data_IF_631515161150
#
_entry.id   IF_631515161150
#
_cell.length_a   1.000
_cell.length_b   1.000
_cell.length_c   1.000
_cell.angle_alpha   90.00
_cell.angle_beta   90.00
_cell.angle_gamma   90.00
#
_symmetry.space_group_name_H-M   'P 1'
#
loop_
_entity.id
_entity.type
_entity.pdbx_description
1 polymer ?
#
# COMPACT_ATOMS: atom_id res chain seq x y z
N UNK A 1 -0.38 -1.87 23.01
CA UNK A 1 -0.29 -2.88 24.28
C UNK A 1 -0.70 -4.34 23.21
N UNK A 2 0.00 -4.36 22.19
CA UNK A 2 0.17 -5.59 21.26
C UNK A 2 0.57 -6.46 22.39
N UNK A 3 -0.59 -7.81 22.41
CA UNK A 3 -0.14 -9.15 23.34
C UNK A 3 1.07 -9.34 22.43
N UNK A 4 1.82 -10.88 22.69
CA UNK A 4 3.07 -11.05 22.10
C UNK A 4 2.46 -12.41 21.66
N UNK A 5 2.85 -12.90 20.74
CA UNK A 5 2.42 -14.23 19.82
C UNK A 5 3.29 -14.90 20.55
N UNK A 6 2.33 -16.19 21.75
CA UNK A 6 3.25 -17.79 22.52
C UNK A 6 3.04 -18.39 21.48
N UNK A 7 3.96 -19.26 21.33
CA UNK A 7 4.00 -20.83 20.83
C UNK A 7 2.97 -21.42 20.56
N UNK A 8 2.14 -21.28 21.63
CA UNK A 8 0.77 -21.93 21.52
C UNK A 8 -0.82 -21.46 20.85
N UNK A 9 -0.65 -19.80 21.23
CA UNK A 9 -1.00 -18.74 20.41
C UNK A 9 -0.57 -18.82 18.49
N UNK A 10 0.43 -19.26 18.47
CA UNK A 10 0.50 -19.43 17.00
C UNK A 10 0.45 -20.54 16.07
N UNK A 11 0.49 -21.75 17.04
CA UNK A 11 0.36 -23.53 16.81
C UNK A 11 -1.27 -23.26 16.38
N UNK A 12 -1.83 -22.43 17.13
CA UNK A 12 -3.37 -22.35 17.50
C UNK A 12 -4.10 -21.49 16.21
N UNK A 13 -3.29 -20.69 15.95
CA UNK A 13 -3.14 -19.84 14.70
C UNK A 13 -3.46 -20.81 13.27
N UNK A 14 -2.01 -21.32 13.12
CA UNK A 14 -1.74 -21.92 12.29
C UNK A 14 -2.85 -23.22 11.78
N UNK A 15 -3.42 -24.07 12.81
CA UNK A 15 -4.61 -24.79 13.16
C UNK A 15 -5.66 -24.11 12.31
N UNK A 16 -6.13 -23.04 13.04
CA UNK A 16 -7.52 -22.27 12.51
C UNK A 16 -7.64 -21.62 11.24
N UNK A 17 -6.36 -21.19 10.59
CA UNK A 17 -6.11 -21.05 9.28
C UNK A 17 -6.49 -22.21 8.53
N UNK A 18 -5.76 -23.01 8.77
CA UNK A 18 -5.28 -24.13 7.51
C UNK A 18 -7.00 -25.24 7.68
N UNK A 19 -7.50 -24.85 8.80
CA UNK A 19 -8.44 -25.85 8.88
C UNK A 19 -9.85 -24.98 8.42
N UNK A 20 -9.56 -23.71 7.81
CA UNK A 20 -10.61 -22.72 6.91
C UNK A 20 -9.96 -22.84 5.34
N UNK A 21 -9.14 -23.48 5.06
CA UNK A 21 -8.14 -23.21 3.61
C UNK A 21 -9.46 -23.44 2.44
N UNK A 22 -9.76 -22.70 1.62
CA UNK A 22 -10.14 -22.91 0.38
C UNK A 22 -9.54 -22.76 -0.69
N UNK A 23 -9.48 -24.04 -1.80
CA UNK A 23 -8.53 -24.16 -2.83
C UNK A 23 -7.05 -23.95 -2.45
N UNK A 24 -6.81 -24.10 -1.38
CA UNK A 24 -5.11 -24.11 -0.71
C UNK A 24 -4.70 -22.85 -0.20
N UNK A 25 -5.65 -22.08 -0.03
CA UNK A 25 -5.94 -20.53 0.07
C UNK A 25 -6.11 -20.08 1.26
N UNK A 26 -5.39 -20.57 3.10
CA UNK A 26 -5.59 -19.92 4.39
C UNK A 26 -6.74 -18.94 4.43
N UNK A 27 -7.89 -19.32 4.60
CA UNK A 27 -8.73 -18.26 5.70
C UNK A 27 -8.42 -17.26 6.84
N UNK A 28 -8.46 -16.02 6.68
CA UNK A 28 -7.79 -15.75 8.56
C UNK A 28 -8.90 -15.29 8.99
N UNK A 29 -9.56 -15.12 8.58
CA UNK A 29 -11.08 -14.21 9.31
C UNK A 29 -11.80 -15.14 10.04
N UNK A 30 -11.76 -15.98 10.29
CA UNK A 30 -12.09 -16.69 11.44
C UNK A 30 -11.07 -17.31 12.62
N UNK A 31 -10.05 -17.49 11.73
CA UNK A 31 -9.08 -17.60 13.09
C UNK A 31 -8.50 -16.15 13.54
N UNK A 32 -8.83 -15.15 13.36
CA UNK A 32 -8.67 -13.59 13.60
C UNK A 32 -10.06 -13.46 14.86
N UNK A 33 -10.93 -13.95 14.10
CA UNK A 33 -12.12 -13.65 15.34
C UNK A 33 -11.71 -15.17 16.89
N UNK A 34 -11.39 -16.09 16.50
CA UNK A 34 -11.61 -16.84 17.44
C UNK A 34 -9.77 -16.42 18.38
N UNK A 35 -9.12 -15.85 17.84
CA UNK A 35 -7.94 -14.74 18.55
C UNK A 35 -8.26 -14.01 19.34
N UNK A 36 -9.39 -13.40 18.61
CA UNK A 36 -9.61 -11.29 19.35
C UNK A 36 -8.24 -10.77 18.54
N UNK A 37 -8.08 -11.03 17.52
CA UNK A 37 -7.16 -10.17 16.81
C UNK A 37 -7.05 -9.81 15.30
N UNK A 38 -6.42 -8.54 14.74
CA UNK A 38 -6.78 -7.93 13.43
C UNK A 38 -6.22 -9.03 12.84
N UNK A 39 -7.19 -9.64 11.47
CA UNK A 39 -7.08 -10.31 10.53
C UNK A 39 -5.17 -10.66 9.87
N UNK A 40 -4.68 -9.02 9.90
CA UNK A 40 -3.41 -8.99 9.37
C UNK A 40 -2.41 -9.24 10.20
N UNK A 41 -2.35 -9.27 11.56
CA UNK A 41 -1.87 -9.92 12.37
C UNK A 41 -1.09 -11.28 12.48
N UNK A 42 -2.60 -12.02 12.22
CA UNK A 42 -2.95 -13.13 12.16
C UNK A 42 -2.03 -13.77 10.68
N UNK A 43 -2.41 -12.95 9.46
CA UNK A 43 -1.63 -13.52 8.27
C UNK A 43 -0.18 -13.10 8.70
N UNK A 44 0.27 -11.97 9.06
CA UNK A 44 1.87 -11.72 9.09
C UNK A 44 2.81 -13.28 9.93
N UNK A 45 1.79 -13.37 11.03
CA UNK A 45 2.24 -14.47 12.24
C UNK A 45 2.39 -15.62 11.28
N UNK A 46 1.47 -15.78 10.86
CA UNK A 46 1.03 -17.32 10.06
C UNK A 46 2.38 -17.59 9.17
N UNK A 47 2.08 -16.30 7.77
CA UNK A 47 3.52 -16.53 7.03
C UNK A 47 4.53 -16.73 7.90
N UNK A 48 5.41 -16.23 8.65
CA UNK A 48 6.49 -15.60 9.17
C UNK A 48 6.90 -17.52 9.39
N UNK A 49 5.76 -17.97 9.74
CA UNK A 49 5.86 -19.49 10.53
C UNK A 49 5.98 -21.07 9.72
N UNK A 50 4.91 -20.60 8.53
CA UNK A 50 4.55 -21.35 7.70
C UNK A 50 5.26 -21.05 6.42
N UNK A 51 5.70 -20.29 5.98
CA UNK A 51 6.29 -19.83 4.41
C UNK A 51 8.04 -20.47 5.03
N UNK A 52 7.94 -21.02 3.67
CA UNK A 52 9.46 -21.46 3.66
C UNK A 52 10.68 -20.52 3.57
N UNK A 53 11.64 -20.46 4.74
CA UNK A 53 12.61 -19.37 4.70
C UNK A 53 13.18 -19.33 3.29
N UNK A 54 12.93 -18.12 3.39
CA UNK A 54 13.85 -17.17 1.77
C UNK A 54 15.54 -17.96 1.36
N UNK A 55 15.67 -19.00 0.81
CA UNK A 55 17.13 -19.41 0.52
C UNK A 55 17.91 -18.64 -0.13
N UNK A 56 19.02 -18.33 0.36
CA UNK A 56 20.25 -17.30 -0.54
C UNK A 56 19.62 -17.70 -2.04
N UNK A 57 19.77 -18.62 -2.69
CA UNK A 57 19.31 -18.73 -4.02
C UNK A 57 18.26 -18.11 -4.40
N UNK A 58 17.09 -18.14 -3.85
CA UNK A 58 15.79 -17.82 -4.03
C UNK A 58 15.93 -16.05 -3.72
N UNK A 59 16.24 -15.60 -3.07
CA UNK A 59 16.71 -13.99 -2.67
C UNK A 59 17.56 -13.33 -3.86
N UNK A 60 18.61 -14.08 -4.04
CA UNK A 60 19.11 -13.61 -5.28
C UNK A 60 18.27 -13.86 -6.97
N UNK A 61 17.53 -15.12 -6.54
CA UNK A 61 16.93 -15.06 -7.75
C UNK A 61 15.46 -13.90 -7.86
N UNK A 62 15.19 -13.48 -7.02
CA UNK A 62 14.01 -12.15 -6.63
C UNK A 62 14.69 -10.47 -6.87
N UNK A 63 16.32 -10.71 -6.49
CA UNK A 63 16.80 -9.87 -6.86
C UNK A 63 17.38 -9.19 -7.92
N UNK A 64 17.83 -10.30 -9.02
CA UNK A 64 17.76 -10.65 -10.72
C UNK A 64 16.44 -10.37 -11.24
N UNK A 65 14.95 -11.02 -10.73
CA UNK A 65 13.89 -10.26 -11.02
C UNK A 65 13.78 -9.25 -11.03
N UNK A 66 13.61 -8.28 -10.02
CA UNK A 66 13.93 -7.30 -9.38
C UNK A 66 14.38 -5.93 -10.27
N UNK A 67 15.74 -6.09 -11.02
CA UNK A 67 16.50 -5.79 -11.29
C UNK A 67 16.15 -5.51 -12.91
N UNK A 68 15.82 -6.57 -13.40
CA UNK A 68 15.55 -7.22 -14.63
C UNK A 68 14.08 -6.47 -15.06
N UNK A 69 13.57 -5.81 -14.36
CA UNK A 69 12.19 -5.43 -14.61
C UNK A 69 11.74 -3.83 -14.06
N UNK A 70 13.14 -3.85 -13.85
CA UNK A 70 13.22 -1.76 -13.16
C UNK A 70 12.62 -1.91 -11.94
N UNK A 71 12.12 -2.74 -11.04
CA UNK A 71 11.27 -2.44 -9.95
C UNK A 71 9.61 -2.74 -10.03
N UNK A 72 9.71 -3.04 -11.70
CA UNK A 72 8.03 -3.82 -11.70
C UNK A 72 7.72 -4.93 -11.62
N UNK A 73 7.36 -5.31 -10.38
CA UNK A 73 6.91 -6.99 -10.06
C UNK A 73 5.82 -7.01 -10.06
N UNK A 74 4.80 -8.11 -10.66
CA UNK A 74 4.22 -8.82 -10.37
C UNK A 74 4.30 -9.38 -9.47
N UNK A 75 3.62 -9.64 -8.22
CA UNK A 75 4.21 -10.18 -6.87
C UNK A 75 3.68 -11.72 -6.74
N UNK A 76 2.03 -11.82 -7.81
CA UNK A 76 1.48 -13.46 -7.83
C UNK A 76 2.40 -14.23 -8.87
N UNK A 77 2.81 -13.64 -10.11
CA UNK A 77 3.72 -14.24 -10.30
C UNK A 77 5.13 -14.62 -9.97
N UNK A 78 5.92 -13.93 -9.67
CA UNK A 78 7.39 -14.03 -8.75
C UNK A 78 7.34 -15.17 -7.61
N UNK A 79 6.24 -15.04 -6.25
CA UNK A 79 5.85 -15.31 -5.40
C UNK A 79 5.76 -17.43 -6.21
N UNK A 80 4.99 -17.24 -7.01
CA UNK A 80 4.44 -18.73 -7.52
C UNK A 80 5.95 -18.97 -8.21
N UNK A 81 6.84 -18.15 -8.94
CA UNK A 81 7.84 -18.67 -9.58
C UNK A 81 8.97 -19.03 -8.60
N UNK A 82 8.93 -18.22 -7.21
CA UNK A 82 9.84 -18.83 -6.25
C UNK A 82 9.23 -19.35 -5.51
N UNK A 83 8.12 -20.03 -5.96
CA UNK A 83 7.15 -21.33 -4.79
C UNK A 83 7.35 -20.66 -3.31
N UNK A 84 6.88 -19.71 -3.01
CA UNK A 84 6.86 -18.78 -1.86
C UNK A 84 5.13 -18.19 -1.86
N UNK A 85 5.09 -17.45 -0.88
CA UNK A 85 3.46 -16.40 -0.79
C UNK A 85 3.80 -15.37 -1.37
N UNK A 86 2.67 -14.60 -2.03
CA UNK A 86 2.57 -13.25 -2.48
C UNK A 86 3.37 -12.70 -1.25
N UNK A 87 2.74 -12.85 0.27
CA UNK A 87 3.08 -11.87 1.25
C UNK A 87 4.70 -11.84 1.86
N UNK A 88 5.15 -13.20 1.60
CA UNK A 88 6.98 -13.05 2.11
C UNK A 88 7.67 -13.18 1.08
N UNK A 89 6.84 -12.82 -0.07
CA UNK A 89 7.87 -12.52 -1.47
C UNK A 89 8.06 -11.00 -1.24
N UNK A 90 6.81 -10.32 -0.94
CA UNK A 90 6.97 -8.48 -0.71
C UNK A 90 8.07 -8.83 0.65
N UNK A 91 7.84 -8.81 1.44
CA UNK A 91 8.59 -9.13 2.75
C UNK A 91 10.23 -8.97 2.14
N UNK A 92 10.72 -10.33 1.62
CA UNK A 92 11.57 -10.40 1.74
C UNK A 92 12.34 -9.40 0.68
N UNK A 93 11.82 -8.80 -0.31
CA UNK A 93 12.17 -7.73 -0.98
C UNK A 93 12.20 -6.74 -0.12
N UNK A 94 11.48 -6.36 0.57
CA UNK A 94 11.65 -5.29 1.33
C UNK A 94 12.87 -4.98 2.38
N UNK A 95 13.30 -5.88 2.99
CA UNK A 95 14.88 -6.63 3.44
C UNK A 95 15.95 -6.72 2.39
N UNK A 96 15.71 -7.17 1.40
CA UNK A 96 16.94 -6.87 0.72
C UNK A 96 16.93 -5.82 -0.19
N UNK A 97 15.98 -5.26 -0.07
CA UNK A 97 15.95 -3.57 -0.55
C UNK A 97 16.97 -2.86 0.92
N UNK A 98 16.11 -2.73 1.74
CA UNK A 98 17.14 -2.28 2.96
C UNK A 98 18.68 -2.59 3.23
N UNK A 99 18.64 -3.67 2.72
CA UNK A 99 20.00 -4.10 3.40
C UNK A 99 21.23 -3.60 2.19
N UNK A 100 20.66 -3.22 1.20
CA UNK A 100 21.33 -2.33 0.21
C UNK A 100 21.31 -0.73 0.11
N UNK A 101 20.75 -0.22 1.09
CA UNK A 101 20.75 1.09 1.10
C UNK A 101 19.42 1.89 0.08
N UNK A 102 18.86 0.56 -0.53
CA UNK A 102 17.42 0.77 -1.20
C UNK A 102 16.04 0.86 -0.86
N UNK A 103 15.64 2.36 -0.27
CA UNK A 103 14.48 2.42 0.31
C UNK A 103 13.27 1.64 -0.65
N UNK A 104 11.98 0.65 0.08
CA UNK A 104 11.49 -0.20 -0.81
C UNK A 104 10.73 0.59 -1.55
N UNK A 105 10.78 0.01 -2.51
CA UNK A 105 10.01 1.08 -4.03
C UNK A 105 8.64 0.54 -4.65
N UNK A 106 7.63 1.43 -4.65
CA UNK A 106 6.53 0.99 -5.33
C UNK A 106 6.25 1.00 -6.71
N UNK A 107 4.72 0.56 -7.09
CA UNK A 107 4.25 0.71 -8.24
C UNK A 107 2.93 0.96 -7.89
N UNK A 108 2.59 2.29 -7.84
CA UNK A 108 1.53 2.98 -8.45
C UNK A 108 1.44 2.57 -10.05
N UNK A 109 0.29 1.63 -10.14
CA UNK A 109 -0.61 1.86 -11.13
C UNK A 109 -1.57 3.14 -11.16
N UNK A 110 -1.66 3.45 -12.18
CA UNK A 110 -2.88 4.42 -11.89
C UNK A 110 -4.27 3.27 -12.40
N UNK A 111 -4.45 2.96 -11.48
CA UNK A 111 -5.88 2.42 -12.02
C UNK A 111 -6.56 3.33 -12.75
N UNK A 112 -6.99 3.38 -13.62
CA UNK A 112 -7.43 4.37 -14.75
C UNK A 112 -8.95 4.14 -14.03
N UNK A 113 -8.96 5.52 -12.99
CA UNK A 113 -10.35 5.56 -12.64
C UNK A 113 -11.45 5.55 -13.83
N UNK A 114 -12.53 4.58 -13.92
CA UNK A 114 -13.51 4.72 -14.85
C UNK A 114 -14.46 5.50 -13.95
N UNK A 115 -14.20 6.85 -15.22
CA UNK A 115 -14.74 8.29 -14.82
C UNK A 115 -13.83 8.93 -14.11
N UNK A 116 -12.87 9.96 -14.37
CA UNK A 116 -12.37 11.20 -13.25
C UNK A 116 -13.48 11.43 -12.48
N UNK A 117 -12.58 12.14 -11.44
CA UNK A 117 -13.56 13.16 -10.40
C UNK A 117 -13.35 14.73 -11.01
N UNK A 118 -14.61 14.71 -11.15
CA UNK A 118 -15.15 16.49 -11.30
C UNK A 118 -15.62 17.17 -10.24
N UNK A 119 -16.19 18.25 -10.44
CA UNK A 119 -16.09 18.89 -9.83
C UNK A 119 -17.36 18.68 -8.68
N UNK A 120 -18.40 18.41 -9.54
CA UNK A 120 -19.95 18.21 -9.63
C UNK A 120 -19.50 16.18 -8.53
N UNK A 121 -18.55 15.53 -8.80
CA UNK A 121 -18.80 14.40 -8.47
C UNK A 121 -18.23 14.50 -6.62
N UNK A 122 -16.77 15.58 -6.90
CA UNK A 122 -16.67 15.67 -5.39
C UNK A 122 -17.42 16.49 -4.38
N UNK A 123 -18.67 16.97 -5.08
CA UNK A 123 -19.98 18.05 -4.33
C UNK A 123 -20.45 16.31 -3.95
N UNK A 124 -21.02 15.77 -4.67
CA UNK A 124 -22.01 14.58 -4.61
C UNK A 124 -21.11 13.75 -3.60
N UNK A 125 -19.42 13.59 -3.26
CA UNK A 125 -19.00 12.73 -2.18
C UNK A 125 -18.87 13.72 -0.95
N UNK A 126 -19.12 14.67 -1.04
CA UNK A 126 -19.06 15.92 0.54
C UNK A 126 -20.24 15.60 1.19
N UNK A 127 -21.44 15.82 0.22
CA UNK A 127 -23.08 15.89 0.40
C UNK A 127 -23.65 14.37 0.76
N UNK A 128 -22.95 13.10 0.38
CA UNK A 128 -23.31 12.05 0.51
C UNK A 128 -22.70 11.70 2.04
N UNK A 129 -21.37 12.00 1.77
CA UNK A 129 -20.90 11.71 3.86
C UNK A 129 -21.45 12.89 4.36
N UNK A 130 -21.32 13.65 4.65
CA UNK A 130 -22.51 15.34 5.40
C UNK A 130 -23.66 14.16 5.45
N UNK A 131 -24.45 13.38 4.80
CA UNK A 131 -25.80 12.90 5.21
C UNK A 131 -25.22 11.56 5.95
N UNK A 132 -24.46 11.00 5.99
CA UNK A 132 -23.96 9.74 6.91
C UNK A 132 -23.60 8.89 6.09
N UNK A 133 -23.69 8.34 4.94
CA UNK A 133 -23.74 7.52 4.03
C UNK A 133 -21.91 6.77 4.24
N UNK A 134 -21.84 5.62 4.39
CA UNK A 134 -20.81 4.75 4.52
C UNK A 134 -20.38 4.87 3.01
N UNK A 135 -18.81 4.73 3.33
CA UNK A 135 -17.84 4.62 1.62
C UNK A 135 -18.62 3.55 0.10
N UNK A 136 -18.96 2.86 1.15
CA UNK A 136 -19.40 1.53 0.18
C UNK A 136 -20.42 1.72 -0.22
N UNK A 137 -21.66 2.30 0.14
CA UNK A 137 -23.35 3.01 -0.24
C UNK A 137 -22.47 4.39 -1.28
N UNK A 138 -21.48 5.10 -0.82
CA UNK A 138 -21.22 6.36 -1.73
C UNK A 138 -20.59 5.45 -3.16
N UNK A 139 -19.67 4.61 -3.03
CA UNK A 139 -19.08 3.88 -4.10
C UNK A 139 -20.11 3.33 -5.65
N UNK A 140 -21.25 3.13 -4.35
CA UNK A 140 -22.71 2.82 -5.46
C UNK A 140 -23.11 3.61 -6.07
N UNK A 141 -23.55 4.83 -5.33
CA UNK A 141 -24.00 6.05 -6.02
C UNK A 141 -23.02 6.56 -7.07
N UNK A 142 -21.74 6.56 -6.37
CA UNK A 142 -21.11 6.93 -7.90
C UNK A 142 -20.62 6.37 -8.80
N UNK A 143 -20.89 5.06 -8.67
CA UNK A 143 -20.17 4.20 -9.82
C UNK A 143 -18.42 3.66 -9.50
N UNK A 144 -17.65 4.06 -8.51
CA UNK A 144 -17.09 3.73 -8.14
C UNK A 144 -16.35 2.80 -6.95
N UNK A 145 -15.24 2.57 -6.82
CA UNK A 145 -14.55 1.63 -4.99
C UNK A 145 -14.80 1.96 -4.15
N UNK A 146 -15.21 1.90 -2.86
CA UNK A 146 -15.46 2.02 -1.85
C UNK A 146 -13.58 2.69 -1.58
N UNK A 147 -12.99 1.85 -1.79
CA UNK A 147 -11.45 2.86 -1.52
C UNK A 147 -11.17 4.01 -2.55
N UNK A 148 -11.52 4.23 -3.53
CA UNK A 148 -11.65 5.18 -4.17
C UNK A 148 -12.43 6.47 -3.79
N UNK A 149 -13.67 6.34 -3.16
CA UNK A 149 -14.38 7.42 -2.50
C UNK A 149 -13.95 7.63 -0.88
N UNK A 150 -13.14 6.72 -0.43
CA UNK A 150 -12.28 7.29 0.94
C UNK A 150 -10.89 7.84 0.47
N UNK A 151 -10.49 7.50 -0.70
CA UNK A 151 -9.04 8.55 -1.00
C UNK A 151 -9.09 9.72 -1.62
N UNK A 152 -10.42 10.04 -2.53
CA UNK A 152 -10.67 11.31 -2.91
C UNK A 152 -11.34 11.92 -1.66
N UNK A 153 -12.23 11.59 -1.00
CA UNK A 153 -13.23 12.39 0.58
C UNK A 153 -11.79 12.79 1.24
N UNK A 154 -10.53 11.85 1.32
CA UNK A 154 -9.78 12.14 2.48
C UNK A 154 -9.08 13.71 1.38
N UNK A 155 -8.63 13.51 0.57
CA UNK A 155 -7.94 14.47 -0.25
C UNK A 155 -9.15 15.79 -0.02
N UNK A 156 -10.06 15.61 -0.31
CA UNK A 156 -11.01 16.92 -0.27
C UNK A 156 -11.41 17.87 0.91
N UNK A 157 -10.61 17.24 1.83
CA UNK A 157 -11.27 17.39 3.06
C UNK A 157 -9.57 17.77 3.83
N UNK A 158 -9.06 18.44 3.11
CA UNK A 158 -7.50 18.50 3.52
C UNK A 158 -7.23 19.69 3.19
N UNK A 159 -6.20 20.96 3.77
CA UNK A 159 -5.65 22.12 3.76
C UNK A 159 -5.38 21.74 2.28
N UNK A 160 -5.50 22.81 1.61
CA UNK A 160 -4.93 22.60 -0.10
C UNK A 160 -3.25 22.74 0.48
N UNK A 161 -2.68 22.33 -0.56
CA UNK A 161 -1.08 22.77 -1.29
C UNK A 161 -1.03 24.39 -0.79
N UNK A 162 -0.64 25.29 -0.45
CA UNK A 162 -0.18 26.60 -1.14
C UNK A 162 0.69 26.86 -1.95
N UNK A 163 0.66 28.03 -2.74
CA UNK A 163 2.05 28.14 -3.65
C UNK A 163 3.09 27.81 -3.24
N UNK A 164 3.83 28.25 -2.23
CA UNK A 164 4.75 27.58 -1.65
C UNK A 164 5.17 26.67 -1.16
N UNK A 165 4.11 25.61 -0.64
CA UNK A 165 4.43 24.13 -0.70
C UNK A 165 4.20 23.54 -2.12
N UNK A 166 3.66 23.63 -3.10
CA UNK A 166 3.81 23.42 -3.95
C UNK A 166 5.37 23.46 -4.85
N UNK A 167 5.52 24.99 -4.63
CA UNK A 167 6.64 25.26 -5.24
C UNK A 167 8.00 24.51 -4.44
N UNK A 168 7.83 24.73 -3.54
CA UNK A 168 9.11 23.25 -2.87
C UNK A 168 9.13 21.79 -3.19
N UNK A 169 7.59 21.33 -3.37
CA UNK A 169 7.56 19.88 -3.57
C UNK A 169 8.16 19.86 -4.77
N UNK A 170 7.92 20.38 -5.77
CA UNK A 170 8.31 20.35 -7.13
C UNK A 170 9.71 20.54 -7.26
N UNK A 171 10.48 21.36 -6.53
CA UNK A 171 12.07 21.76 -6.63
C UNK A 171 12.60 20.51 -6.09
N UNK A 172 11.99 20.08 -4.69
CA UNK A 172 12.53 18.50 -4.61
C UNK A 172 12.38 17.23 -5.13
N UNK A 173 11.33 17.20 -5.86
CA UNK A 173 10.79 15.84 -7.13
C UNK A 173 12.01 16.36 -8.07
N UNK A 174 12.23 17.40 -8.63
CA UNK A 174 13.03 17.49 -9.33
C UNK A 174 14.70 17.66 -9.54
N UNK A 175 15.26 18.03 -8.16
CA UNK A 175 16.24 17.99 -7.60
C UNK A 175 16.57 15.91 -7.52
N UNK A 176 15.79 15.63 -6.99
CA UNK A 176 15.63 14.06 -6.60
C UNK A 176 15.16 13.17 -7.70
N UNK A 177 15.04 13.57 -9.22
CA UNK A 177 14.50 12.99 -10.08
C UNK A 177 13.19 12.47 -9.43
N UNK A 178 12.75 12.14 -9.06
CA UNK A 178 11.41 12.07 -8.54
C UNK A 178 11.59 10.93 -7.75
N UNK A 179 12.84 10.66 -7.31
CA UNK A 179 13.21 10.01 -5.92
C UNK A 179 13.07 9.95 -4.43
N UNK A 180 11.92 10.40 -3.90
CA UNK A 180 12.03 10.82 -2.47
C UNK A 180 11.33 10.09 -1.56
N UNK A 181 11.24 9.86 -0.56
CA UNK A 181 10.80 8.64 0.32
C UNK A 181 9.75 10.00 1.13
N UNK A 182 8.69 8.46 1.29
CA UNK A 182 7.73 8.89 2.59
C UNK A 182 7.88 9.72 3.26
N UNK A 183 8.72 9.72 4.32
CA UNK A 183 9.53 9.99 5.20
C UNK A 183 10.00 11.50 5.11
N UNK A 184 10.76 11.78 3.89
CA UNK A 184 11.49 12.68 3.67
C UNK A 184 10.53 13.84 3.39
N UNK A 185 9.16 13.35 2.11
CA UNK A 185 8.14 14.22 2.23
C UNK A 185 7.17 14.41 3.39
N UNK A 186 7.00 13.92 4.45
CA UNK A 186 6.48 13.84 5.49
C UNK A 186 6.92 15.10 6.25
N UNK A 187 8.23 14.65 6.47
CA UNK A 187 9.20 15.61 6.98
C UNK A 187 9.01 17.31 6.68
N UNK A 188 9.58 17.00 5.57
CA UNK A 188 9.42 18.66 5.23
C UNK A 188 7.81 19.21 4.79
N UNK A 189 7.20 18.32 4.69
CA UNK A 189 5.76 19.17 4.31
C UNK A 189 4.41 18.50 5.72
N UNK A 190 5.33 18.60 7.09
CA UNK A 190 4.41 18.02 8.23
C UNK A 190 3.10 18.28 8.66
N UNK A 191 2.67 19.65 7.71
CA UNK A 191 1.41 20.23 7.95
C UNK A 191 0.37 19.83 6.93
N UNK A 192 0.85 18.53 6.10
CA UNK A 192 0.47 17.81 4.89
C UNK A 192 1.07 16.54 5.23
N UNK A 193 -0.34 15.49 5.36
CA UNK A 193 -0.38 14.02 5.54
C UNK A 193 -0.01 13.62 4.26
N UNK A 194 0.59 12.57 3.80
CA UNK A 194 1.34 11.82 2.64
C UNK A 194 -0.03 11.73 1.44
N UNK A 195 -0.99 11.68 1.82
CA UNK A 195 -2.27 11.70 0.78
C UNK A 195 -2.84 12.92 -0.05
N UNK A 196 -2.24 13.86 0.80
CA UNK A 196 -2.69 15.36 0.48
C UNK A 196 -1.48 15.79 -0.63
N UNK A 197 0.27 15.30 0.03
CA UNK A 197 1.06 14.89 -1.07
C UNK A 197 0.66 14.76 -2.43
N UNK A 198 0.35 13.25 -2.53
CA UNK A 198 0.24 12.49 -3.03
C UNK A 198 -0.78 13.28 -4.64
N UNK A 199 -1.66 13.81 -3.60
CA UNK A 199 -2.88 14.24 -4.71
C UNK A 199 -2.05 15.57 -5.13
N UNK A 200 -0.82 16.65 -5.07
CA UNK A 200 -0.54 17.86 -5.35
C UNK A 200 0.40 16.54 -6.40
N UNK A 201 1.33 16.04 -6.36
CA UNK A 201 1.88 15.40 -7.42
C UNK A 201 1.20 14.25 -8.50
N UNK A 202 0.22 13.92 -8.32
CA UNK A 202 -0.85 13.55 -9.19
C UNK A 202 -2.01 14.57 -9.62
N UNK A 203 -1.87 15.70 -9.31
CA UNK A 203 -3.19 17.01 -10.14
C UNK A 203 -1.80 17.45 -11.00
N UNK A 204 -0.37 17.46 -10.82
CA UNK A 204 0.47 17.67 -11.61
C UNK A 204 0.60 17.25 -13.18
N UNK A 205 0.36 15.85 -12.87
CA UNK A 205 0.10 15.11 -13.96
C UNK A 205 -0.81 15.25 -15.47
N UNK A 206 -1.85 15.72 -15.31
CA UNK A 206 -2.92 16.39 -15.79
C UNK A 206 -2.67 17.51 -16.77
N UNK A 207 -1.22 17.95 -16.71
CA UNK A 207 -0.90 19.40 -17.70
C UNK A 207 0.29 19.08 -18.22
N UNK A 208 0.03 18.34 -19.35
CA UNK A 208 1.23 18.15 -20.29
C UNK A 208 2.36 17.49 -20.57
N UNK A 209 2.46 16.89 -21.63
CA UNK A 209 3.87 16.45 -22.26
C UNK A 209 4.77 15.62 -21.93
N UNK A 210 5.38 13.79 -22.40
CA UNK A 210 5.89 13.23 -22.14
C UNK A 210 7.26 13.41 -21.10
N UNK A 211 6.81 12.83 -19.92
CA UNK A 211 7.93 12.00 -19.53
C UNK A 211 8.74 13.12 -18.02
N UNK A 212 7.28 12.20 -16.69
CA UNK A 212 8.07 11.80 -15.67
C UNK A 212 7.03 11.22 -14.95
N UNK A 213 7.46 9.95 -14.34
CA UNK A 213 6.66 9.03 -13.79
C UNK A 213 7.15 8.87 -12.10
N UNK A 214 6.36 9.55 -11.30
CA UNK A 214 6.59 9.52 -10.32
C UNK A 214 6.23 8.15 -9.66
N UNK A 215 6.67 7.23 -8.74
CA UNK A 215 6.14 5.98 -8.26
C UNK A 215 6.46 6.82 -6.64
N UNK A 216 5.18 6.15 -5.53
CA UNK A 216 5.35 6.28 -4.44
C UNK A 216 3.90 5.26 -3.53
N UNK A 217 4.09 5.08 -2.58
CA UNK A 217 3.64 4.16 -1.58
C UNK A 217 4.39 4.14 -0.11
N UNK A 218 3.35 3.38 0.80
CA UNK A 218 3.40 3.98 2.07
C UNK A 218 3.97 3.09 3.33
N UNK A 219 5.33 3.39 4.54
CA UNK A 219 5.04 2.52 5.94
C UNK A 219 3.77 1.55 6.31
N UNK A 220 4.04 0.32 6.44
CA UNK A 220 2.76 -0.23 7.33
C UNK A 220 3.80 0.62 8.84
N UNK A 221 3.03 1.50 9.56
CA UNK A 221 3.56 1.82 10.99
C UNK A 221 3.48 0.29 11.42
N UNK A 222 4.44 0.07 12.23
CA UNK A 222 4.86 -0.78 13.71
C UNK A 222 3.90 0.15 14.17
N UNK A 223 2.89 -0.07 15.10
CA UNK A 223 1.84 0.54 16.06
C UNK A 223 2.14 -0.42 17.23
N UNK A 224 2.70 -0.10 18.28
CA UNK A 224 3.05 -0.79 19.67
C UNK A 224 2.19 -1.38 20.35
#
# INVERSE_FOLDING_TARGET
MSKSWTPELTSRLIALADAAKTDGIPNFAPAAAALSRPVYQCQLQYFRKTDPEFAPAACEQLEQIWAANAGKLNFARVAAALGHSVFSTKWQLARLAQKRGLEPFFELRPQAYRGAWDASRDAQLRALRAAGAGFAAIGRALGCSDRACQQRFHVLGRRAFCGEDAERLRALLAARQGRVSSQVLCGLFPEHDFYSILGEIWGQEGEEEEGVKYDVLHEVADEE
#
